data_IF_916827039254
#
_entry.id   IF_916827039254
#
_cell.length_a   1.000
_cell.length_b   1.000
_cell.length_c   1.000
_cell.angle_alpha   90.00
_cell.angle_beta   90.00
_cell.angle_gamma   90.00
#
_symmetry.space_group_name_H-M   'P 1'
#
loop_
_entity.id
_entity.type
_entity.pdbx_description
1 polymer ?
#
# COMPACT_ATOMS: atom_id res chain seq x y z
N UNK A 1 0.95 -3.22 30.46
CA UNK A 1 0.82 -4.43 29.83
C UNK A 1 1.10 -4.82 28.46
N UNK A 2 2.06 -4.67 27.82
CA UNK A 2 2.18 -4.51 26.81
C UNK A 2 1.75 -6.35 25.75
N UNK A 3 0.63 -6.58 25.22
CA UNK A 3 0.05 -7.13 24.84
C UNK A 3 0.81 -7.73 23.43
N UNK A 4 1.29 -8.86 23.47
CA UNK A 4 2.28 -9.35 22.75
C UNK A 4 1.44 -10.19 21.43
N UNK A 5 1.76 -9.57 20.62
CA UNK A 5 1.27 -9.60 19.16
C UNK A 5 1.59 -11.25 19.10
N UNK A 6 0.21 -12.45 18.31
CA UNK A 6 0.57 -13.32 17.60
C UNK A 6 1.41 -13.49 16.33
N UNK A 7 1.99 -14.29 16.33
CA UNK A 7 3.44 -14.62 15.07
C UNK A 7 1.91 -14.93 13.92
N UNK A 8 2.58 -14.32 12.49
CA UNK A 8 1.63 -14.09 11.63
C UNK A 8 1.70 -16.11 11.01
N UNK A 9 0.72 -16.54 10.95
CA UNK A 9 0.54 -17.77 10.06
C UNK A 9 0.82 -17.91 8.21
N UNK A 10 0.67 -16.58 7.85
CA UNK A 10 1.27 -16.87 6.52
C UNK A 10 2.74 -16.63 5.95
N UNK A 11 3.09 -16.82 4.64
CA UNK A 11 3.84 -16.70 4.40
C UNK A 11 4.11 -15.65 3.28
N UNK A 12 4.66 -15.05 3.06
CA UNK A 12 4.61 -13.56 1.86
C UNK A 12 5.13 -14.48 0.84
N UNK A 13 4.56 -13.72 -0.15
CA UNK A 13 5.22 -13.86 -1.56
C UNK A 13 6.60 -13.45 -1.52
N UNK A 14 7.40 -14.09 -3.01
CA UNK A 14 8.82 -14.51 -3.11
C UNK A 14 9.14 -12.61 -3.49
N UNK A 15 10.12 -12.32 -3.34
CA UNK A 15 10.54 -10.79 -4.06
C UNK A 15 11.61 -11.23 -4.95
N UNK A 16 11.32 -10.23 -5.47
CA UNK A 16 13.03 -9.49 -6.85
C UNK A 16 13.97 -8.94 -6.37
N UNK A 17 14.98 -8.99 -6.42
CA UNK A 17 15.95 -7.78 -5.93
C UNK A 17 16.40 -7.80 -4.56
N UNK A 18 17.35 -7.15 -3.79
CA UNK A 18 18.09 -7.00 -3.04
C UNK A 18 17.76 -5.84 -1.95
N UNK A 19 17.91 -6.31 -0.33
CA UNK A 19 17.77 -4.71 0.11
C UNK A 19 16.82 -3.60 0.04
N UNK A 20 17.08 -2.11 -0.13
CA UNK A 20 16.12 -1.60 0.02
C UNK A 20 15.42 -1.53 -1.58
N UNK A 21 15.85 -2.28 -2.52
CA UNK A 21 15.39 -2.15 -4.23
C UNK A 21 14.39 -3.27 -4.00
N UNK A 22 14.52 -4.60 -2.85
CA UNK A 22 13.57 -5.74 -2.87
C UNK A 22 11.84 -5.62 -3.45
N UNK A 23 11.18 -6.21 -4.14
CA UNK A 23 9.83 -5.96 -4.87
C UNK A 23 9.32 -7.37 -4.74
N UNK A 24 7.95 -7.16 -4.10
CA UNK A 24 7.05 -8.86 -4.47
C UNK A 24 7.48 -9.27 -5.96
N UNK A 25 7.42 -10.31 -6.47
CA UNK A 25 7.26 -10.95 -7.54
C UNK A 25 5.81 -11.07 -8.00
N UNK A 26 5.28 -10.04 -9.05
CA UNK A 26 3.69 -9.94 -9.23
C UNK A 26 3.52 -11.53 -10.02
N UNK A 27 4.94 -12.31 -10.72
CA UNK A 27 4.01 -13.18 -11.81
C UNK A 27 4.10 -15.16 -10.56
N UNK A 28 4.55 -15.07 -9.29
CA UNK A 28 4.25 -15.51 -7.73
C UNK A 28 3.37 -15.26 -7.34
N UNK A 29 2.35 -14.22 -7.40
CA UNK A 29 1.41 -14.15 -7.21
C UNK A 29 0.16 -14.60 -7.44
N UNK A 30 -0.70 -15.18 -6.38
CA UNK A 30 -1.99 -15.94 -6.38
C UNK A 30 -3.38 -15.38 -6.01
N UNK A 31 -4.48 -15.66 -6.39
CA UNK A 31 -5.49 -15.58 -5.30
C UNK A 31 -5.83 -16.11 -4.12
N UNK A 32 -4.15 -16.88 -3.56
CA UNK A 32 -4.40 -17.37 -2.18
C UNK A 32 -3.49 -16.90 -1.09
N UNK A 33 -2.38 -15.90 -2.05
CA UNK A 33 -1.78 -14.82 -1.33
C UNK A 33 -2.52 -13.53 -0.76
N UNK A 34 -3.89 -13.41 -1.19
CA UNK A 34 -4.67 -12.43 -1.04
C UNK A 34 -5.52 -12.72 0.49
N UNK A 35 -6.14 -11.67 1.15
CA UNK A 35 -7.11 -11.95 2.23
C UNK A 35 -8.68 -11.90 2.04
N UNK A 36 -9.76 -12.97 1.75
CA UNK A 36 -11.02 -12.44 1.62
C UNK A 36 -11.33 -11.97 2.66
N UNK A 37 -11.51 -10.55 2.10
CA UNK A 37 -12.57 -9.83 3.08
C UNK A 37 -14.02 -9.41 2.40
N UNK A 38 -14.81 -10.28 2.73
CA UNK A 38 -16.39 -10.62 2.32
C UNK A 38 -16.93 -9.30 2.87
N UNK A 39 -16.51 -8.60 3.72
CA UNK A 39 -17.52 -7.10 4.13
C UNK A 39 -16.58 -6.09 3.48
N UNK A 40 -15.19 -6.10 2.89
CA UNK A 40 -14.86 -4.76 2.23
C UNK A 40 -15.93 -3.83 1.35
N UNK A 41 -16.91 -4.65 0.55
CA UNK A 41 -17.16 -3.65 -0.40
C UNK A 41 -18.82 -3.11 0.64
N UNK A 42 -19.04 -3.48 1.59
CA UNK A 42 -20.30 -3.19 2.90
C UNK A 42 -19.52 -1.83 3.21
N UNK A 43 -18.26 -2.14 3.76
CA UNK A 43 -17.44 -0.91 4.71
C UNK A 43 -17.38 -0.15 3.78
N UNK A 44 -16.85 0.11 2.53
CA UNK A 44 -16.64 0.99 1.52
C UNK A 44 -17.84 1.68 0.88
N UNK A 45 -18.83 0.95 1.00
CA UNK A 45 -20.34 1.76 1.10
C UNK A 45 -20.62 2.81 1.96
N UNK A 46 -20.52 2.34 3.25
CA UNK A 46 -20.48 2.72 4.40
C UNK A 46 -19.29 3.84 4.28
N UNK A 47 -18.50 4.15 4.59
CA UNK A 47 -16.98 4.91 4.42
C UNK A 47 -17.29 6.22 2.91
N UNK A 48 -18.45 6.07 2.09
CA UNK A 48 -18.64 6.60 1.16
C UNK A 48 -19.66 6.69 0.77
N UNK A 49 -20.64 7.50 1.13
CA UNK A 49 -22.12 7.75 0.68
C UNK A 49 -22.20 8.76 -0.13
N UNK A 50 -23.33 8.22 -0.87
CA UNK A 50 -23.37 9.06 -2.15
C UNK A 50 -23.68 10.50 -2.23
N UNK A 51 -23.53 11.33 -1.40
CA UNK A 51 -23.41 12.66 -1.36
C UNK A 51 -22.02 12.95 -1.17
N UNK A 52 -21.18 12.05 -0.72
CA UNK A 52 -19.13 12.05 -0.91
C UNK A 52 -18.76 11.10 -1.78
N UNK A 53 -19.64 10.64 -2.80
CA UNK A 53 -19.15 9.46 -3.28
C UNK A 53 -18.71 10.41 -4.90
N UNK A 54 -19.31 11.61 -5.16
CA UNK A 54 -19.16 12.26 -5.99
C UNK A 54 -17.38 13.33 -6.27
N UNK A 55 -17.25 13.45 -4.36
CA UNK A 55 -16.17 13.98 -4.35
C UNK A 55 -14.83 12.86 -4.76
N UNK A 56 -13.77 12.73 -6.13
CA UNK A 56 -12.85 11.84 -6.58
C UNK A 56 -12.28 11.91 -5.24
N UNK A 57 -11.94 10.79 -4.48
CA UNK A 57 -11.54 10.25 -3.56
C UNK A 57 -9.82 10.81 -3.73
N UNK A 58 -9.55 12.45 -3.49
CA UNK A 58 -8.74 13.59 -3.24
C UNK A 58 -7.91 12.84 -2.41
N UNK A 59 -8.73 12.51 -0.66
CA UNK A 59 -8.20 12.23 0.29
C UNK A 59 -7.48 10.87 0.93
N UNK A 60 -8.05 10.11 -0.18
CA UNK A 60 -6.97 8.62 0.18
C UNK A 60 -5.66 8.82 -0.15
N UNK A 61 -4.68 8.99 0.77
CA UNK A 61 -3.34 9.09 0.58
C UNK A 61 -2.81 7.98 -0.79
N UNK A 62 -3.50 7.63 -1.71
CA UNK A 62 -2.95 6.47 -2.74
C UNK A 62 -1.53 7.42 -3.33
N UNK A 63 -0.62 7.04 -3.11
CA UNK A 63 0.81 7.97 -3.09
C UNK A 63 1.07 8.97 -2.14
N UNK A 64 2.23 9.07 -1.60
CA UNK A 64 3.18 9.99 -1.10
C UNK A 64 4.09 10.06 -2.95
N UNK A 65 3.44 11.07 -3.57
CA UNK A 65 4.11 11.56 -4.58
C UNK A 65 5.45 12.38 -4.15
N UNK A 66 6.57 11.27 -3.85
CA UNK A 66 7.87 11.65 -3.64
C UNK A 66 8.04 13.25 -3.85
N UNK A 67 8.01 13.94 -3.40
CA UNK A 67 8.36 15.72 -3.77
C UNK A 67 10.03 15.60 -4.94
N UNK A 68 9.49 15.84 -6.48
CA UNK A 68 10.92 15.89 -7.09
C UNK A 68 11.81 16.52 -6.46
N UNK A 69 13.04 15.92 -6.51
CA UNK A 69 14.58 16.57 -5.82
C UNK A 69 14.44 17.88 -6.83
N UNK A 70 14.81 19.41 -6.15
CA UNK A 70 15.11 20.42 -6.85
C UNK A 70 16.56 20.04 -7.10
N UNK A 71 17.27 20.42 -8.72
CA UNK A 71 18.01 20.05 -9.49
C UNK A 71 19.19 20.97 -8.85
N UNK A 72 20.08 19.76 -8.41
CA UNK A 72 20.96 20.37 -7.34
C UNK A 72 22.33 21.02 -8.80
N UNK A 73 21.93 22.45 -7.74
CA UNK A 73 22.75 23.64 -8.42
C UNK A 73 24.35 23.05 -8.33
N UNK A 74 25.37 22.50 -9.72
CA UNK A 74 26.48 22.57 -9.60
C UNK A 74 26.75 24.09 -9.41
N UNK A 75 27.08 24.56 -8.33
CA UNK A 75 28.13 25.94 -8.22
C UNK A 75 29.09 25.46 -7.41
N UNK A 76 30.43 24.94 -7.99
CA UNK A 76 31.60 25.23 -7.34
C UNK A 76 31.84 26.59 -6.68
N UNK A 77 32.82 26.51 -5.94
CA UNK A 77 33.80 27.70 -5.79
C UNK A 77 34.62 27.04 -4.74
#
# INVERSE_FOLDING_TARGET
>A
MTKQRNTPTASPPPTLGEGCLARYDPEAMDDTDGTDFPGAAELWQQLNPPDAASAPATDAPAGTQTPAHPPADKSSK
#
